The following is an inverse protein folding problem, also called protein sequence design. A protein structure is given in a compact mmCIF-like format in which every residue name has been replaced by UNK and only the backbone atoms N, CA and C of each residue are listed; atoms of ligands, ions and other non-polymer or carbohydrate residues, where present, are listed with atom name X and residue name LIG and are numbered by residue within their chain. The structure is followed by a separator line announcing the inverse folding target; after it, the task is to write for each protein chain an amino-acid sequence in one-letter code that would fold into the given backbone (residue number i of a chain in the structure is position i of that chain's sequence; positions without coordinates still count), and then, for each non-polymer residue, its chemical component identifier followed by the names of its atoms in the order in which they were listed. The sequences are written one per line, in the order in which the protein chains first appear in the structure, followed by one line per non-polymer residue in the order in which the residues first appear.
data_IF_618340793807
#
_entry.id   IF_618340793807
#
_cell.length_a   1.000
_cell.length_b   1.000
_cell.length_c   1.000
_cell.angle_alpha   90.00
_cell.angle_beta   90.00
_cell.angle_gamma   90.00
#
_symmetry.space_group_name_H-M   'P 1'
#
loop_
_entity.id
_entity.type
_entity.pdbx_description
1 polymer ?
#
# COMPACT_ATOMS: atom_id res chain seq x y z
N UNK A 1 -6.77 -45.58 -106.87
CA UNK A 1 -7.84 -44.64 -106.42
C UNK A 1 -9.29 -44.93 -105.77
N UNK A 2 -9.22 -44.88 -104.71
CA UNK A 2 -10.30 -44.96 -103.40
C UNK A 2 -10.85 -43.81 -103.38
N UNK A 3 -11.86 -43.09 -103.59
CA UNK A 3 -12.32 -41.64 -103.32
C UNK A 3 -12.86 -42.27 -101.98
N UNK A 4 -12.21 -41.14 -100.61
CA UNK A 4 -12.49 -41.65 -99.73
C UNK A 4 -13.70 -40.19 -99.16
N UNK A 5 -14.87 -40.95 -99.06
CA UNK A 5 -16.23 -40.21 -98.94
C UNK A 5 -15.98 -39.31 -97.83
N UNK A 6 -16.10 -37.74 -98.50
CA UNK A 6 -15.99 -37.00 -97.76
C UNK A 6 -16.80 -36.45 -96.61
N UNK A 7 -18.36 -36.82 -96.07
CA UNK A 7 -18.47 -37.37 -95.46
C UNK A 7 -18.53 -38.24 -93.96
N UNK A 8 -17.77 -39.12 -94.61
CA UNK A 8 -17.29 -39.79 -93.11
C UNK A 8 -15.90 -39.21 -92.69
N UNK A 9 -15.30 -38.29 -93.40
CA UNK A 9 -14.15 -37.72 -92.63
C UNK A 9 -14.82 -36.82 -91.76
N UNK A 10 -16.33 -36.57 -92.22
CA UNK A 10 -16.24 -35.30 -91.41
C UNK A 10 -16.76 -35.67 -89.67
N UNK A 11 -17.55 -36.34 -90.12
CA UNK A 11 -18.29 -37.35 -89.40
C UNK A 11 -17.22 -37.44 -87.85
N UNK A 12 -16.19 -38.31 -88.61
CA UNK A 12 -15.27 -38.70 -87.27
C UNK A 12 -14.15 -37.48 -86.88
N UNK A 13 -14.25 -36.35 -87.53
CA UNK A 13 -13.87 -35.14 -87.00
C UNK A 13 -14.54 -34.68 -85.67
N UNK A 14 -16.13 -34.39 -86.34
CA UNK A 14 -17.22 -33.80 -85.00
C UNK A 14 -17.28 -35.52 -84.04
N UNK A 15 -17.13 -36.40 -84.07
CA UNK A 15 -16.74 -37.45 -83.03
C UNK A 15 -15.70 -37.10 -81.99
N UNK A 16 -14.37 -37.11 -82.90
CA UNK A 16 -13.05 -36.81 -82.45
C UNK A 16 -13.50 -35.23 -81.29
N UNK A 17 -13.56 -34.30 -81.98
CA UNK A 17 -13.67 -33.21 -81.48
C UNK A 17 -14.86 -33.39 -79.90
N UNK A 18 -16.20 -33.87 -80.06
CA UNK A 18 -17.15 -34.21 -79.16
C UNK A 18 -16.25 -35.00 -77.87
N UNK A 19 -15.66 -35.96 -78.37
CA UNK A 19 -15.02 -36.78 -77.11
C UNK A 19 -13.68 -36.16 -76.08
N UNK A 20 -13.08 -35.10 -77.01
CA UNK A 20 -11.45 -34.36 -76.21
C UNK A 20 -12.40 -33.01 -75.77
N UNK A 21 -13.60 -32.63 -76.09
CA UNK A 21 -14.38 -31.80 -75.20
C UNK A 21 -14.62 -32.54 -73.62
N UNK A 22 -15.51 -33.59 -73.85
CA UNK A 22 -15.75 -34.36 -72.82
C UNK A 22 -15.01 -34.65 -71.87
N UNK A 23 -13.75 -35.08 -72.30
CA UNK A 23 -12.88 -35.36 -71.31
C UNK A 23 -11.84 -34.21 -70.67
N UNK A 24 -11.45 -33.17 -71.79
CA UNK A 24 -11.26 -31.91 -70.64
C UNK A 24 -12.15 -31.52 -69.94
N UNK A 25 -13.89 -31.22 -70.06
CA UNK A 25 -14.57 -30.93 -68.90
C UNK A 25 -14.41 -32.23 -67.90
N UNK A 26 -14.25 -33.56 -67.84
CA UNK A 26 -14.35 -34.07 -66.78
C UNK A 26 -12.84 -34.26 -66.10
N UNK A 27 -11.83 -33.68 -66.62
CA UNK A 27 -10.51 -33.20 -65.57
C UNK A 27 -10.73 -32.19 -65.46
N UNK A 28 -11.18 -31.49 -65.58
CA UNK A 28 -11.23 -29.59 -65.36
C UNK A 28 -12.25 -29.86 -64.03
N UNK A 29 -12.88 -30.93 -64.24
CA UNK A 29 -14.34 -30.64 -63.09
C UNK A 29 -13.60 -31.32 -62.20
N UNK A 30 -12.92 -32.48 -61.83
CA UNK A 30 -11.94 -32.84 -60.87
C UNK A 30 -11.22 -32.41 -60.27
N UNK A 31 -10.22 -32.00 -61.18
CA UNK A 31 -8.99 -31.02 -60.77
C UNK A 31 -9.46 -29.67 -59.94
N UNK A 32 -10.64 -28.62 -60.65
CA UNK A 32 -10.96 -27.66 -59.82
C UNK A 32 -11.64 -28.39 -58.61
N UNK A 33 -12.25 -29.20 -58.36
CA UNK A 33 -12.80 -29.65 -57.08
C UNK A 33 -11.60 -29.66 -55.72
N UNK A 34 -10.58 -30.69 -56.07
CA UNK A 34 -9.20 -30.69 -55.50
C UNK A 34 -8.33 -29.69 -54.76
N UNK A 35 -8.58 -28.97 -55.85
CA UNK A 35 -7.67 -27.06 -55.60
C UNK A 35 -8.61 -26.17 -54.43
N UNK A 36 -10.05 -26.30 -54.92
CA UNK A 36 -10.94 -25.91 -54.06
C UNK A 36 -10.76 -26.09 -52.44
N UNK A 37 -10.60 -27.30 -52.38
CA UNK A 37 -11.31 -28.20 -50.89
C UNK A 37 -9.82 -27.66 -50.11
N UNK A 38 -9.03 -28.18 -51.09
CA UNK A 38 -7.25 -27.36 -49.91
C UNK A 38 -7.19 -25.80 -49.71
N UNK A 39 -7.44 -25.39 -50.70
CA UNK A 39 -7.72 -23.82 -50.23
C UNK A 39 -8.28 -23.47 -49.41
N UNK A 40 -9.91 -24.27 -49.16
CA UNK A 40 -10.36 -24.00 -47.89
C UNK A 40 -10.17 -24.23 -46.43
N UNK A 41 -9.79 -25.54 -47.16
CA UNK A 41 -8.67 -25.82 -45.81
C UNK A 41 -7.82 -25.19 -45.10
N UNK A 42 -7.19 -24.78 -45.78
CA UNK A 42 -5.88 -24.04 -45.79
C UNK A 42 -6.31 -22.66 -45.28
N UNK A 43 -7.51 -22.45 -45.65
CA UNK A 43 -7.53 -20.80 -44.90
C UNK A 43 -8.06 -21.44 -43.73
N UNK A 44 -9.26 -22.36 -43.39
CA UNK A 44 -9.56 -22.68 -42.32
C UNK A 44 -8.64 -23.01 -40.98
N UNK A 45 -7.68 -23.40 -41.09
CA UNK A 45 -6.21 -23.76 -40.73
C UNK A 45 -5.98 -22.46 -40.49
N UNK A 46 -5.88 -21.47 -41.66
CA UNK A 46 -4.83 -20.85 -41.05
C UNK A 46 -5.78 -19.21 -40.12
N UNK A 47 -6.95 -19.65 -40.20
CA UNK A 47 -7.88 -18.72 -39.88
C UNK A 47 -8.27 -19.66 -37.98
N UNK A 48 -8.11 -20.81 -37.75
CA UNK A 48 -7.92 -21.74 -36.15
C UNK A 48 -6.55 -20.78 -35.75
N UNK A 49 -5.47 -21.16 -36.44
CA UNK A 49 -4.11 -20.87 -35.88
C UNK A 49 -3.85 -19.07 -35.38
N UNK A 50 -4.88 -18.05 -36.06
CA UNK A 50 -4.52 -17.18 -36.13
C UNK A 50 -5.46 -16.44 -34.48
N UNK A 51 -6.44 -17.37 -34.47
CA UNK A 51 -7.74 -17.16 -33.31
C UNK A 51 -7.14 -17.44 -32.34
N UNK A 52 -6.26 -19.13 -32.29
CA UNK A 52 -5.43 -19.39 -31.08
C UNK A 52 -4.34 -18.68 -30.70
N UNK A 53 -3.38 -18.06 -31.67
CA UNK A 53 -2.78 -17.08 -31.17
C UNK A 53 -3.30 -15.89 -30.72
N UNK A 54 -3.77 -15.39 -31.62
CA UNK A 54 -5.27 -14.33 -30.77
C UNK A 54 -5.29 -14.78 -29.38
N UNK A 55 -5.81 -15.51 -28.89
CA UNK A 55 -5.82 -16.00 -27.55
C UNK A 55 -4.83 -16.22 -26.14
N UNK A 56 -3.53 -16.42 -27.11
CA UNK A 56 -2.84 -16.76 -26.44
C UNK A 56 -2.08 -15.41 -26.04
N UNK A 57 -1.87 -14.63 -26.95
CA UNK A 57 -1.33 -13.37 -26.61
C UNK A 57 -2.67 -12.87 -25.54
N UNK A 58 -3.77 -12.61 -25.89
CA UNK A 58 -4.46 -12.36 -24.30
C UNK A 58 -4.10 -12.93 -23.42
N UNK A 59 -4.44 -13.69 -23.25
CA UNK A 59 -3.78 -14.64 -21.71
C UNK A 59 -3.24 -14.22 -21.34
N UNK A 60 -1.53 -13.95 -22.22
CA UNK A 60 -0.45 -13.60 -21.81
C UNK A 60 -0.19 -12.25 -21.22
N UNK A 61 -0.83 -11.47 -22.19
CA UNK A 61 -1.01 -9.88 -21.75
C UNK A 61 -2.23 -10.09 -20.04
N UNK A 62 -2.58 -10.54 -19.92
CA UNK A 62 -3.62 -10.84 -18.51
C UNK A 62 -2.99 -11.48 -17.74
N UNK A 63 -2.30 -12.49 -17.67
CA UNK A 63 -1.83 -12.90 -16.73
C UNK A 63 -0.42 -11.91 -16.51
N UNK A 64 0.09 -11.39 -17.39
CA UNK A 64 1.14 -10.15 -17.15
C UNK A 64 0.95 -8.85 -16.86
N UNK A 65 -0.86 -8.91 -16.98
CA UNK A 65 -1.01 -7.14 -16.30
C UNK A 65 -1.65 -7.99 -14.37
N UNK A 66 -2.04 -9.14 -14.34
CA UNK A 66 -2.46 -9.71 -12.78
C UNK A 66 -1.50 -10.19 -12.26
N UNK A 67 -0.23 -10.15 -12.89
CA UNK A 67 1.29 -10.05 -11.92
C UNK A 67 2.02 -9.00 -11.38
N UNK A 68 1.36 -7.84 -12.54
CA UNK A 68 2.01 -6.78 -12.37
C UNK A 68 1.02 -6.03 -10.48
N UNK A 69 -0.36 -6.42 -11.21
CA UNK A 69 -1.47 -5.91 -9.98
C UNK A 69 -1.15 -6.65 -9.00
N UNK A 70 -0.69 -7.95 -8.84
CA UNK A 70 -0.41 -8.43 -7.87
C UNK A 70 0.99 -8.09 -6.42
N UNK A 71 2.01 -7.95 -7.72
CA UNK A 71 3.57 -7.44 -7.59
C UNK A 71 3.34 -5.79 -6.45
N UNK A 72 2.48 -5.06 -7.22
CA UNK A 72 2.25 -4.10 -6.77
C UNK A 72 1.08 -4.04 -5.26
N UNK A 73 0.19 -4.92 -5.19
CA UNK A 73 -0.41 -5.31 -4.11
C UNK A 73 0.38 -5.58 -3.32
N UNK A 74 1.31 -6.89 -3.27
CA UNK A 74 2.30 -7.04 -1.99
C UNK A 74 3.00 -6.05 -1.80
N UNK A 75 3.67 -5.08 -3.17
CA UNK A 75 4.74 -3.93 -2.27
C UNK A 75 3.41 -2.74 -1.45
N UNK A 76 2.67 -2.70 -1.66
CA UNK A 76 1.61 -1.90 -0.52
C UNK A 76 1.58 -2.04 0.20
N UNK A 77 0.94 -3.45 0.44
CA UNK A 77 1.15 -4.25 1.87
C UNK A 77 2.07 -4.28 3.39
N UNK A 78 3.44 -4.47 2.25
CA UNK A 78 4.87 -4.67 2.88
C UNK A 78 5.02 -3.03 3.47
N UNK A 79 4.65 -2.06 3.08
CA UNK A 79 4.79 -0.81 3.52
C UNK A 79 4.08 -0.52 4.46
N UNK A 80 2.70 -1.04 4.12
CA UNK A 80 1.38 -1.01 5.39
C UNK A 80 1.91 -1.79 6.53
N UNK A 81 2.38 -2.83 6.45
CA UNK A 81 2.63 -3.89 7.70
C UNK A 81 4.32 -2.89 8.37
N UNK A 82 5.14 -2.41 7.51
CA UNK A 82 6.26 -1.53 7.98
C UNK A 82 5.77 -0.52 8.90
N UNK A 83 4.51 0.54 8.48
CA UNK A 83 4.15 1.68 9.34
C UNK A 83 3.36 1.33 10.60
N UNK A 84 2.66 -0.54 10.16
CA UNK A 84 1.52 -0.52 11.30
C UNK A 84 2.99 -0.71 12.47
N UNK A 85 4.03 -1.35 12.27
CA UNK A 85 5.23 -2.26 13.11
C UNK A 85 5.36 -1.08 13.56
N UNK A 86 6.13 0.10 13.09
CA UNK A 86 6.54 1.70 13.65
C UNK A 86 5.24 2.34 14.62
N UNK A 87 3.89 2.24 14.22
CA UNK A 87 3.08 3.37 14.52
C UNK A 87 3.06 2.04 16.00
N UNK A 88 2.98 0.61 16.33
CA UNK A 88 2.89 -0.26 17.37
C UNK A 88 3.91 0.25 18.39
N UNK A 89 5.49 0.44 17.66
CA UNK A 89 6.48 0.31 18.85
C UNK A 89 6.29 2.17 19.21
N UNK A 90 5.78 2.82 18.66
CA UNK A 90 5.96 4.31 18.69
C UNK A 90 4.32 4.16 20.23
N UNK A 91 3.97 3.68 19.43
CA UNK A 91 2.43 3.48 20.86
C UNK A 91 2.92 2.87 22.09
N UNK A 92 4.13 1.93 21.72
CA UNK A 92 4.20 1.16 23.34
C UNK A 92 5.14 1.93 23.87
N UNK A 93 6.46 2.87 23.29
CA UNK A 93 7.23 3.36 23.40
C UNK A 93 6.94 4.89 24.84
N UNK A 94 5.60 5.54 23.81
CA UNK A 94 5.07 6.72 24.39
C UNK A 94 4.51 5.98 25.87
N UNK A 95 3.47 5.28 25.79
CA UNK A 95 2.96 4.58 26.83
C UNK A 95 3.56 4.06 27.66
N UNK A 96 4.98 3.61 28.37
CA UNK A 96 5.77 3.51 28.68
C UNK A 96 6.54 5.10 29.53
N UNK A 97 6.43 5.80 28.66
CA UNK A 97 7.19 7.18 29.01
C UNK A 97 5.88 7.71 29.95
N UNK A 98 4.44 7.81 29.36
CA UNK A 98 3.92 8.09 30.28
C UNK A 98 3.23 7.27 31.91
N UNK A 99 3.84 6.12 32.03
CA UNK A 99 4.06 5.15 33.39
C UNK A 99 5.13 5.73 33.92
N UNK A 100 5.84 6.04 33.59
CA UNK A 100 7.11 6.17 34.27
C UNK A 100 7.09 7.66 34.26
N UNK A 101 6.28 9.06 33.71
CA UNK A 101 6.30 10.34 34.09
C UNK A 101 5.14 10.76 35.36
N UNK A 102 3.96 9.37 35.09
CA UNK A 102 3.22 9.01 36.44
C UNK A 102 3.83 8.28 37.84
N UNK A 103 4.74 7.93 37.42
CA UNK A 103 5.55 7.35 38.34
C UNK A 103 6.50 8.29 39.34
N UNK A 104 7.22 9.06 38.43
CA UNK A 104 8.32 10.29 38.89
C UNK A 104 7.50 10.99 39.60
N UNK A 105 6.25 11.47 38.73
CA UNK A 105 4.93 12.29 39.24
C UNK A 105 4.89 11.78 41.36
N UNK A 106 4.61 11.09 41.04
CA UNK A 106 4.21 10.48 42.63
C UNK A 106 5.38 10.27 43.62
N UNK A 107 6.54 9.65 42.97
CA UNK A 107 7.82 9.99 44.03
C UNK A 107 8.37 11.28 44.43
N UNK A 108 8.20 12.51 43.43
CA UNK A 108 8.55 14.10 43.99
C UNK A 108 7.29 14.23 44.73
N UNK A 109 6.51 14.29 44.31
CA UNK A 109 5.45 14.70 45.80
C UNK A 109 5.45 14.10 46.88
N UNK A 110 5.82 12.70 46.68
CA UNK A 110 6.01 11.86 48.29
C UNK A 110 7.34 12.15 48.90
N UNK A 111 8.23 12.75 48.22
CA UNK A 111 9.65 12.99 48.31
C UNK A 111 9.60 14.65 48.97
N UNK A 112 8.74 15.28 49.01
CA UNK A 112 8.65 16.66 49.03
C UNK A 112 7.99 17.15 50.64
N UNK A 113 7.24 15.87 50.50
CA UNK A 113 5.75 15.44 51.78
C UNK A 113 4.88 16.64 52.17
N UNK A 114 4.26 16.68 53.01
CA UNK A 114 3.13 17.62 53.40
C UNK A 114 3.29 18.96 53.98
N UNK A 115 4.76 19.15 54.29
CA UNK A 115 5.19 20.39 54.46
C UNK A 115 5.25 21.32 54.00
N UNK A 116 5.28 21.10 52.75
CA UNK A 116 5.00 21.98 51.30
C UNK A 116 3.50 22.25 50.94
N UNK A 117 3.15 23.65 51.29
CA UNK A 117 1.58 24.39 50.70
C UNK A 117 1.67 24.27 49.27
N UNK A 118 2.51 23.90 48.31
CA UNK A 118 2.77 24.25 47.08
C UNK A 118 4.08 23.22 46.24
N UNK A 119 3.95 23.55 45.13
CA UNK A 119 5.47 22.96 44.61
C UNK A 119 6.50 22.48 45.41
N UNK A 120 7.28 21.39 46.21
CA UNK A 120 8.35 21.15 46.86
C UNK A 120 9.22 21.66 46.27
N UNK A 121 10.73 20.92 46.12
CA UNK A 121 11.73 21.13 45.48
C UNK A 121 11.86 20.29 44.63
N UNK A 122 11.53 18.79 44.65
CA UNK A 122 11.67 17.91 43.86
C UNK A 122 10.53 17.88 43.03
N UNK A 123 9.86 18.26 43.39
CA UNK A 123 8.35 18.40 42.27
C UNK A 123 8.13 19.77 41.18
N UNK A 124 8.69 20.69 41.84
CA UNK A 124 9.69 21.73 40.83
C UNK A 124 10.52 21.63 40.12
N UNK A 125 11.65 20.83 40.16
CA UNK A 125 12.21 20.10 39.63
C UNK A 125 11.87 19.88 38.56
N UNK A 126 10.56 18.76 38.82
CA UNK A 126 9.94 17.85 37.43
C UNK A 126 9.40 18.79 36.76
N UNK A 127 8.50 19.89 37.38
CA UNK A 127 7.71 21.02 36.53
C UNK A 127 8.96 21.44 35.62
N UNK A 128 10.00 22.32 35.72
CA UNK A 128 11.11 22.57 35.16
C UNK A 128 11.18 21.89 34.09
N UNK A 129 11.70 20.75 34.50
CA UNK A 129 12.40 19.78 33.19
C UNK A 129 10.61 19.67 32.10
N UNK A 130 9.58 19.57 31.99
CA UNK A 130 8.82 19.27 31.81
C UNK A 130 8.00 20.76 30.44
N UNK A 131 9.34 21.96 31.06
CA UNK A 131 9.51 22.99 30.29
C UNK A 131 10.39 23.26 29.83
N UNK A 132 11.59 22.00 29.88
CA UNK A 132 13.14 22.20 28.68
C UNK A 132 14.08 22.40 29.57
N UNK A 133 13.92 22.90 30.85
CA UNK A 133 14.70 23.56 31.65
C UNK A 133 15.74 22.16 32.33
N UNK A 134 17.07 22.65 33.04
CA UNK A 134 17.61 21.37 33.55
C UNK A 134 17.43 21.13 34.60
N UNK A 135 17.15 19.96 35.08
CA UNK A 135 17.00 19.47 36.66
C UNK A 135 17.81 19.52 37.45
N UNK A 136 19.30 20.08 37.20
CA UNK A 136 20.42 20.52 38.10
C UNK A 136 20.27 21.92 37.55
N UNK A 137 19.48 22.55 38.12
CA UNK A 137 20.36 24.39 38.28
C UNK A 137 21.03 24.67 39.56
N UNK A 138 22.22 25.06 39.59
CA UNK A 138 22.97 25.00 40.53
C UNK A 138 22.39 26.46 41.40
N UNK A 139 21.60 26.92 41.46
CA UNK A 139 20.42 28.14 42.18
C UNK A 139 18.72 27.70 42.36
N UNK A 140 18.97 26.13 42.25
CA UNK A 140 17.41 25.21 43.53
C UNK A 140 18.35 25.21 44.55
N UNK A 141 17.99 25.62 45.97
CA UNK A 141 18.42 25.19 46.83
C UNK A 141 18.42 23.52 47.25
N UNK A 142 19.08 23.08 47.40
CA UNK A 142 18.98 21.21 48.04
C UNK A 142 17.72 21.43 48.33
N UNK A 143 16.99 20.15 48.42
CA UNK A 143 15.58 19.29 48.86
C UNK A 143 15.86 19.03 50.42
N UNK A 144 16.45 20.10 51.37
CA UNK A 144 16.16 19.87 52.68
C UNK A 144 15.36 20.39 53.42
N UNK A 145 14.26 19.61 54.08
CA UNK A 145 13.28 20.02 54.92
C UNK A 145 13.68 20.79 55.86
N UNK A 146 14.55 21.71 55.85
CA UNK A 146 14.65 22.74 56.80
C UNK A 146 13.92 24.36 56.70
N UNK A 147 13.76 24.61 55.48
CA UNK A 147 13.38 25.70 54.79
C UNK A 147 12.44 26.30 54.63
N UNK A 148 11.37 25.50 54.51
CA UNK A 148 9.83 25.81 54.13
C UNK A 148 9.98 27.15 55.10
N UNK A 149 10.10 28.66 54.38
CA UNK A 149 10.39 29.64 54.84
C UNK A 149 8.48 29.93 55.96
N UNK A 150 8.86 30.35 56.67
CA UNK A 150 7.69 30.57 57.95
C UNK A 150 6.23 30.91 57.49
N UNK A 151 5.29 29.84 57.00
CA UNK A 151 4.56 29.59 56.57
C UNK A 151 3.03 30.06 57.46
N UNK A 152 3.55 30.95 58.58
CA UNK A 152 2.33 30.92 59.47
C UNK A 152 1.98 32.97 58.81
N UNK A 153 2.38 33.53 57.88
CA UNK A 153 2.17 34.75 57.48
C UNK A 153 1.50 34.67 56.04
N UNK A 154 0.66 34.01 55.68
CA UNK A 154 -0.34 33.98 54.38
C UNK A 154 -1.70 33.24 55.03
N UNK A 155 -2.51 34.04 55.56
CA UNK A 155 -3.75 33.87 56.15
C UNK A 155 -4.39 32.65 55.20
N UNK A 156 -5.13 31.48 55.78
CA UNK A 156 -5.77 30.36 55.25
C UNK A 156 -6.03 30.02 54.19
N UNK A 157 -4.69 30.04 53.31
CA UNK A 157 -4.96 30.13 51.99
C UNK A 157 -5.94 28.73 51.98
N UNK A 158 -7.57 29.14 51.55
CA UNK A 158 -8.24 27.75 51.19
C UNK A 158 -7.49 27.36 49.74
N UNK A 159 -7.24 25.78 50.40
CA UNK A 159 -5.75 24.63 50.15
C UNK A 159 -5.86 24.81 48.36
N UNK A 160 -4.79 25.55 48.06
CA UNK A 160 -4.35 25.69 46.61
C UNK A 160 -3.99 24.37 45.79
N UNK A 161 -3.99 24.51 44.78
CA UNK A 161 -4.36 23.18 43.95
C UNK A 161 -2.75 22.11 44.25
N UNK A 162 -3.52 21.13 44.44
CA UNK A 162 -2.10 19.88 44.81
C UNK A 162 -1.28 20.15 44.29
N UNK A 163 -0.06 19.77 44.34
CA UNK A 163 1.13 19.69 43.39
C UNK A 163 0.94 18.62 42.08
N UNK A 164 0.39 17.34 42.91
CA UNK A 164 0.38 16.36 42.22
C UNK A 164 -0.70 16.89 40.86
N UNK A 165 -1.45 17.67 40.52
CA UNK A 165 -2.46 18.03 39.88
C UNK A 165 -2.14 18.80 38.83
N UNK A 166 -1.01 20.13 39.82
CA UNK A 166 -0.04 20.56 38.75
C UNK A 166 0.91 20.44 37.40
N UNK A 167 1.44 19.06 38.00
CA UNK A 167 2.36 18.26 37.53
C UNK A 167 1.38 17.50 36.53
N UNK A 168 0.60 17.05 36.95
CA UNK A 168 -0.65 16.09 36.37
C UNK A 168 -0.82 16.57 34.78
N UNK A 169 -1.89 18.13 35.25
CA UNK A 169 -1.74 19.15 34.11
C UNK A 169 -0.58 19.38 33.40
N UNK A 170 0.59 19.74 33.63
CA UNK A 170 1.70 20.15 32.64
C UNK A 170 1.85 18.58 32.33
N UNK A 171 1.92 17.47 32.83
CA UNK A 171 1.87 16.38 31.86
C UNK A 171 1.17 16.33 30.53
N UNK A 172 -0.21 16.02 31.07
CA UNK A 172 -1.37 16.19 30.12
C UNK A 172 -1.43 17.32 28.87
N UNK A 173 -0.59 18.07 29.12
CA UNK A 173 -0.26 19.56 28.06
C UNK A 173 0.67 19.08 27.36
N UNK A 174 1.94 18.77 28.05
CA UNK A 174 2.77 18.02 27.12
C UNK A 174 2.24 16.56 26.16
N UNK A 175 1.33 15.96 26.67
CA UNK A 175 1.03 14.55 25.47
C UNK A 175 0.24 15.62 24.38
N UNK A 176 -1.15 16.35 24.77
CA UNK A 176 -1.31 17.28 23.72
C UNK A 176 -0.62 17.52 22.92
N UNK A 177 0.49 18.80 23.03
CA UNK A 177 1.06 19.13 22.34
C UNK A 177 2.10 17.73 21.48
N UNK A 178 2.22 16.72 21.97
CA UNK A 178 3.41 15.51 20.97
C UNK A 178 2.11 14.70 19.86
N UNK A 179 0.46 14.76 20.68
CA UNK A 179 -0.79 14.80 19.47
C UNK A 179 -0.90 15.36 18.15
N UNK A 180 -0.57 16.70 18.86
CA UNK A 180 -0.60 17.71 17.76
C UNK A 180 0.42 17.55 16.53
N UNK A 181 1.67 17.35 16.71
CA UNK A 181 2.82 17.31 16.26
C UNK A 181 2.59 15.78 15.61
N UNK A 182 2.27 14.92 15.91
CA UNK A 182 1.56 13.93 15.68
C UNK A 182 1.01 13.71 13.96
N UNK A 183 -0.09 14.67 14.26
CA UNK A 183 -1.46 14.84 13.34
C UNK A 183 -0.99 16.45 12.01
N UNK A 184 0.46 16.74 12.79
CA UNK A 184 1.41 17.69 11.57
C UNK A 184 1.61 17.36 10.88
N UNK A 185 2.37 16.04 11.05
CA UNK A 185 3.02 14.95 10.28
C UNK A 185 2.63 13.89 9.61
N UNK A 186 1.42 13.42 10.03
CA UNK A 186 0.25 12.84 9.39
C UNK A 186 0.16 13.53 8.06
N UNK A 187 0.14 15.11 8.40
CA UNK A 187 -0.89 16.12 6.91
C UNK A 187 0.14 16.40 5.87
N UNK A 188 1.50 16.31 6.40
CA UNK A 188 2.52 16.81 5.70
C UNK A 188 2.74 15.11 5.17
N UNK A 189 3.05 13.85 5.38
CA UNK A 189 2.99 12.86 4.40
C UNK A 189 1.64 12.61 3.63
N UNK A 190 0.85 13.02 4.11
CA UNK A 190 -0.44 12.98 2.92
C UNK A 190 0.02 13.95 1.53
N UNK A 191 -0.10 15.13 1.62
CA UNK A 191 0.13 16.73 1.06
C UNK A 191 1.69 16.66 0.69
#
# INVERSE_FOLDING_TARGET
MLSANPLLLNVLRVALCGVTLGVAGFVGYGSGQGQATRVYEAKMAKQEAAHAAELLLKAEKQSQALAAANAEQARLNDLAHQVGWQLLQTQGQLARSQAQLRERIADATRNDGQAWTGLGPDSLRLYRAAFGYSERDPGLPAADAGNAGDASQTGTAERGLPPADLLNHAADYGRWCQELETRLDSFIRLH
#
